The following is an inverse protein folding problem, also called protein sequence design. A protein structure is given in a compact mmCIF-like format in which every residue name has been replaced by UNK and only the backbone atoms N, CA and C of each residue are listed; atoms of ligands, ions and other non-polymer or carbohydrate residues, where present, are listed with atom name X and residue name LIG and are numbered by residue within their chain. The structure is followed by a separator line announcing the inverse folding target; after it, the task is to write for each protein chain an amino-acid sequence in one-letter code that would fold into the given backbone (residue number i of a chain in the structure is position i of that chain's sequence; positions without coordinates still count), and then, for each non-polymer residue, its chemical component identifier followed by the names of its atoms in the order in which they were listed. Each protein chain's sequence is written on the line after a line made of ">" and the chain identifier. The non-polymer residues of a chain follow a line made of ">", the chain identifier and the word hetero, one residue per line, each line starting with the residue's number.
data_IF_875353236294
#
_entry.id   IF_875353236294
#
_cell.length_a   1.000
_cell.length_b   1.000
_cell.length_c   1.000
_cell.angle_alpha   90.00
_cell.angle_beta   90.00
_cell.angle_gamma   90.00
#
_symmetry.space_group_name_H-M   'P 1'
#
loop_
_entity.id
_entity.type
_entity.pdbx_description
1 polymer ?
#
# COMPACT_ATOMS: atom_id res chain seq x y z
N UNK A 1 -2.93 0.28 28.06
CA UNK A 1 -1.21 -0.08 28.47
C UNK A 1 -1.57 -0.09 30.28
N UNK A 2 -1.40 -0.93 30.92
CA UNK A 2 -1.37 -0.78 31.87
C UNK A 2 -0.24 -1.55 32.78
N UNK A 3 0.23 -1.55 34.31
CA UNK A 3 1.29 -1.98 34.88
C UNK A 3 3.00 -1.26 34.70
N UNK A 4 2.88 -0.22 34.38
CA UNK A 4 3.80 0.80 34.19
C UNK A 4 5.04 0.70 35.55
N UNK A 5 6.20 1.05 36.08
CA UNK A 5 6.85 1.08 36.84
C UNK A 5 6.31 0.16 38.23
N UNK A 6 6.72 -1.42 37.93
CA UNK A 6 6.42 -2.42 38.94
C UNK A 6 5.41 -2.61 39.49
N UNK A 7 4.19 -1.49 38.93
CA UNK A 7 2.76 -1.64 39.29
C UNK A 7 2.15 -3.00 38.91
N UNK A 8 1.17 -3.60 39.29
CA UNK A 8 0.14 -4.98 38.91
C UNK A 8 -0.77 -4.31 37.98
N UNK A 9 -0.60 -4.79 37.05
CA UNK A 9 -1.81 -4.39 36.15
C UNK A 9 -2.78 -5.53 35.09
N UNK A 10 -4.24 -4.89 35.57
CA UNK A 10 -4.78 -6.42 34.88
C UNK A 10 -5.67 -5.74 33.53
N UNK A 11 -5.59 -6.84 32.78
CA UNK A 11 -6.56 -6.98 31.06
C UNK A 11 -7.61 -8.44 31.23
N UNK A 12 -8.74 -7.39 30.08
CA UNK A 12 -9.60 -8.51 30.19
C UNK A 12 -9.99 -8.39 29.01
N UNK A 13 -9.67 -9.44 27.91
CA UNK A 13 -9.82 -9.76 26.38
C UNK A 13 -11.26 -10.10 26.36
N UNK A 14 -11.75 -9.51 25.26
CA UNK A 14 -13.41 -10.70 24.99
C UNK A 14 -12.88 -11.62 23.58
N UNK A 15 -13.55 -12.27 23.42
CA UNK A 15 -13.57 -13.18 22.33
C UNK A 15 -15.01 -13.78 21.90
N UNK A 16 -15.15 -13.83 20.42
CA UNK A 16 -16.49 -14.77 20.02
C UNK A 16 -16.01 -15.79 19.55
N UNK A 17 -16.97 -16.79 19.22
CA UNK A 17 -16.38 -18.19 18.82
C UNK A 17 -15.72 -18.68 17.35
N UNK A 18 -15.94 -17.49 16.66
CA UNK A 18 -14.91 -17.20 15.76
C UNK A 18 -13.61 -16.98 15.30
N UNK A 19 -13.56 -16.53 16.52
CA UNK A 19 -11.86 -16.14 16.88
C UNK A 19 -10.65 -16.71 18.05
N UNK A 20 -11.62 -17.97 18.35
CA UNK A 20 -10.86 -18.96 18.82
C UNK A 20 -9.50 -19.44 18.66
N UNK A 21 -9.07 -19.62 17.04
CA UNK A 21 -7.71 -19.69 16.49
C UNK A 21 -6.62 -18.63 16.96
N UNK A 22 -7.68 -17.27 16.67
CA UNK A 22 -6.45 -16.11 16.99
C UNK A 22 -6.22 -15.88 18.46
N UNK A 23 -7.37 -16.59 19.97
CA UNK A 23 -6.45 -16.83 21.14
C UNK A 23 -5.76 -17.52 20.98
N UNK A 24 -5.55 -18.49 20.51
CA UNK A 24 -4.61 -19.96 20.54
C UNK A 24 -2.97 -19.48 19.78
N UNK A 25 -3.26 -18.62 18.56
CA UNK A 25 -2.07 -17.99 18.48
C UNK A 25 -1.48 -17.20 18.99
N UNK A 26 -2.24 -15.95 19.64
CA UNK A 26 -1.47 -15.14 20.73
C UNK A 26 -0.96 -16.00 22.22
N UNK A 27 -1.41 -16.86 22.31
CA UNK A 27 -1.88 -17.88 23.45
C UNK A 27 0.10 -18.46 23.12
N UNK A 28 0.18 -18.93 22.06
CA UNK A 28 1.39 -19.42 21.35
C UNK A 28 2.52 -18.23 21.55
N UNK A 29 2.47 -17.26 20.86
CA UNK A 29 3.35 -16.36 20.10
C UNK A 29 3.95 -15.34 21.56
N UNK A 30 2.66 -15.51 22.69
CA UNK A 30 3.50 -14.73 24.41
C UNK A 30 4.18 -16.19 24.98
N UNK A 31 4.08 -17.41 25.12
CA UNK A 31 3.93 -18.63 25.26
C UNK A 31 3.56 -18.47 26.99
N UNK A 32 2.36 -18.31 26.76
CA UNK A 32 1.06 -17.65 28.08
C UNK A 32 -0.22 -18.44 28.09
N UNK A 33 -0.67 -19.26 28.81
CA UNK A 33 -2.37 -19.45 28.70
C UNK A 33 -2.46 -18.16 29.03
N UNK A 34 -4.12 -18.23 28.13
CA UNK A 34 -5.00 -16.88 29.42
C UNK A 34 -6.38 -17.99 29.75
N UNK A 35 -6.25 -17.78 31.12
CA UNK A 35 -7.77 -17.77 31.97
C UNK A 35 -9.23 -17.47 31.26
N UNK A 36 -9.60 -18.56 30.55
CA UNK A 36 -11.01 -18.31 30.51
C UNK A 36 -11.97 -18.46 31.86
N UNK A 37 -12.59 -17.48 31.75
CA UNK A 37 -14.03 -16.84 32.90
C UNK A 37 -15.11 -17.16 32.03
N UNK A 38 -16.04 -17.47 32.59
CA UNK A 38 -17.58 -17.42 32.69
C UNK A 38 -17.90 -15.86 32.47
N UNK A 39 -19.12 -15.92 31.86
CA UNK A 39 -19.79 -14.44 31.68
C UNK A 39 -20.65 -14.27 32.24
N UNK A 40 -20.61 -13.33 33.33
CA UNK A 40 -21.38 -13.13 34.96
C UNK A 40 -22.54 -12.97 34.40
N UNK A 41 -23.68 -13.71 35.12
CA UNK A 41 -25.34 -13.82 34.62
C UNK A 41 -26.01 -12.41 35.10
N UNK A 42 -25.43 -11.33 35.64
CA UNK A 42 -25.76 -9.97 35.89
C UNK A 42 -25.88 -9.12 34.82
N UNK A 43 -24.89 -9.77 33.33
CA UNK A 43 -25.15 -9.03 32.43
C UNK A 43 -25.97 -8.93 30.93
N UNK A 44 -26.74 -8.28 30.86
CA UNK A 44 -27.36 -9.03 29.77
C UNK A 44 -26.60 -8.95 28.30
N UNK A 45 -26.93 -9.91 27.70
CA UNK A 45 -26.45 -9.59 26.44
C UNK A 45 -27.13 -9.60 25.54
N UNK A 46 -26.85 -8.34 24.41
CA UNK A 46 -28.01 -7.72 23.80
C UNK A 46 -27.32 -8.76 22.19
N UNK A 47 -28.55 -9.32 21.41
CA UNK A 47 -28.47 -9.84 19.97
C UNK A 47 -28.44 -8.86 19.07
N UNK A 48 -28.36 -7.35 19.28
CA UNK A 48 -28.24 -6.79 18.11
C UNK A 48 -26.70 -5.99 17.86
N UNK A 49 -26.65 -6.79 16.46
CA UNK A 49 -24.98 -6.68 16.03
C UNK A 49 -25.33 -5.50 15.40
N UNK A 50 -24.02 -4.34 15.58
CA UNK A 50 -23.91 -3.34 15.01
C UNK A 50 -23.87 -4.11 12.93
N UNK A 51 -23.82 -2.96 12.26
CA UNK A 51 -23.60 -3.23 11.01
C UNK A 51 -22.36 -3.92 10.21
N UNK A 52 -21.01 -3.39 10.98
CA UNK A 52 -20.08 -3.80 10.64
C UNK A 52 -19.47 -5.38 11.10
N UNK A 53 -20.07 -5.43 12.17
CA UNK A 53 -20.18 -6.90 13.11
C UNK A 53 -21.34 -8.28 12.39
N UNK A 54 -21.88 -7.16 11.49
CA UNK A 54 -22.99 -8.25 10.74
C UNK A 54 -21.67 -9.11 10.13
N UNK A 55 -22.16 -10.56 9.81
CA UNK A 55 -21.92 -11.36 8.20
C UNK A 55 -22.29 -10.66 7.24
N UNK A 56 -21.35 -10.34 6.60
CA UNK A 56 -21.71 -9.75 4.98
C UNK A 56 -21.92 -10.72 4.05
N UNK A 57 -23.40 -10.86 4.03
CA UNK A 57 -23.81 -12.11 2.91
C UNK A 57 -23.75 -11.94 2.16
N UNK A 58 -22.83 -12.75 1.08
CA UNK A 58 -22.72 -12.53 -0.32
C UNK A 58 -24.43 -12.26 -1.63
N UNK A 59 -23.77 -11.30 -1.74
CA UNK A 59 -25.47 -10.60 -2.35
C UNK A 59 -25.25 -11.31 -3.34
N UNK A 60 -25.81 -12.47 -3.85
CA UNK A 60 -25.87 -12.85 -4.89
C UNK A 60 -26.84 -12.34 -6.25
N UNK A 61 -25.82 -11.33 -7.09
CA UNK A 61 -26.27 -10.58 -8.14
C UNK A 61 -27.03 -11.08 -8.73
N UNK A 62 -28.68 -12.13 -9.06
CA UNK A 62 -29.26 -12.42 -9.71
C UNK A 62 -28.92 -12.36 -11.18
N UNK A 63 -28.87 -11.01 -11.71
CA UNK A 63 -28.85 -10.60 -13.37
C UNK A 63 -27.56 -10.64 -13.43
N UNK A 64 -27.18 -11.14 -14.70
CA UNK A 64 -26.30 -11.25 -15.58
C UNK A 64 -25.58 -9.59 -15.85
N UNK A 65 -24.33 -8.98 -14.95
CA UNK A 65 -24.12 -7.73 -15.65
C UNK A 65 -23.94 -7.26 -17.05
N UNK A 66 -24.64 -6.66 -17.64
CA UNK A 66 -24.88 -6.18 -18.77
C UNK A 66 -23.48 -5.22 -19.10
N UNK A 67 -22.61 -6.46 -20.76
CA UNK A 67 -21.63 -6.11 -20.91
C UNK A 67 -22.02 -4.58 -21.71
N UNK A 68 -21.79 -3.64 -21.44
CA UNK A 68 -21.65 -2.24 -22.61
C UNK A 68 -20.73 -2.59 -23.11
N UNK A 69 -21.38 -2.42 -24.53
CA UNK A 69 -20.31 -2.80 -25.77
C UNK A 69 -19.94 -1.06 -25.86
N UNK A 70 -18.70 -0.93 -25.45
CA UNK A 70 -17.93 0.20 -25.62
C UNK A 70 -17.12 0.30 -24.63
N UNK A 71 -15.43 1.09 -25.40
CA UNK A 71 -14.48 1.64 -24.31
C UNK A 71 -15.25 2.54 -24.13
N UNK A 72 -15.19 3.18 -22.74
CA UNK A 72 -16.14 4.01 -22.00
C UNK A 72 -15.91 5.36 -22.78
N UNK A 73 -16.90 6.43 -22.38
CA UNK A 73 -17.39 8.01 -22.43
C UNK A 73 -15.52 8.49 -22.25
N UNK A 74 -14.70 8.14 -22.86
CA UNK A 74 -13.07 8.42 -22.25
C UNK A 74 -13.02 9.68 -23.78
N UNK A 75 -12.73 10.76 -23.41
CA UNK A 75 -12.13 11.90 -24.17
C UNK A 75 -10.78 11.83 -24.26
N UNK A 76 -10.27 11.43 -25.26
CA UNK A 76 -8.73 11.69 -25.98
C UNK A 76 -8.26 13.12 -25.27
N UNK A 77 -7.30 13.00 -24.64
CA UNK A 77 -6.58 14.19 -23.95
C UNK A 77 -6.16 14.99 -25.40
N UNK A 78 -6.42 16.56 -25.30
CA UNK A 78 -5.65 17.21 -26.33
C UNK A 78 -4.24 17.16 -26.57
N UNK A 79 -3.82 17.31 -27.78
CA UNK A 79 -2.23 16.82 -28.08
C UNK A 79 -1.10 17.62 -27.21
N UNK A 80 -1.61 18.54 -26.59
CA UNK A 80 -0.82 19.63 -25.50
C UNK A 80 -0.76 18.70 -23.89
N UNK A 81 -1.68 18.28 -23.35
CA UNK A 81 -2.00 17.49 -22.25
C UNK A 81 -1.35 15.85 -22.41
N UNK A 82 -0.74 15.44 -23.69
CA UNK A 82 -0.37 14.13 -24.22
C UNK A 82 1.19 14.13 -23.73
N UNK A 83 1.55 13.37 -22.65
CA UNK A 83 2.92 13.21 -22.38
C UNK A 83 3.80 12.47 -23.36
N UNK A 84 4.39 13.24 -24.43
CA UNK A 84 4.92 12.52 -26.00
C UNK A 84 6.18 12.30 -25.13
N UNK A 85 7.13 10.83 -25.30
CA UNK A 85 8.22 11.19 -25.32
C UNK A 85 9.30 10.96 -26.06
N UNK A 86 9.50 12.82 -25.96
CA UNK A 86 10.52 13.09 -26.98
C UNK A 86 12.24 12.76 -26.87
N UNK A 87 12.21 11.71 -26.28
CA UNK A 87 13.91 10.87 -25.92
C UNK A 87 14.73 12.08 -25.41
N UNK A 88 16.02 11.40 -25.47
CA UNK A 88 17.26 12.29 -24.61
C UNK A 88 17.85 13.01 -25.58
N UNK A 89 18.11 14.11 -24.95
CA UNK A 89 19.20 15.20 -25.80
C UNK A 89 19.51 15.21 -27.56
N UNK A 90 20.29 14.04 -27.44
CA UNK A 90 20.50 13.97 -28.75
C UNK A 90 18.68 13.64 -29.81
N UNK A 91 18.21 13.32 -29.77
CA UNK A 91 16.94 13.56 -30.59
C UNK A 91 16.17 15.13 -30.11
N UNK A 92 16.28 15.90 -29.19
CA UNK A 92 15.94 16.58 -29.18
C UNK A 92 16.25 18.22 -29.57
N UNK A 93 18.03 17.88 -29.22
CA UNK A 93 18.23 19.39 -29.68
C UNK A 93 19.60 18.79 -30.82
N UNK A 94 19.50 19.52 -32.33
CA UNK A 94 20.28 19.78 -33.21
C UNK A 94 21.88 19.76 -32.68
N UNK A 95 22.89 18.50 -33.02
CA UNK A 95 24.45 18.62 -32.73
C UNK A 95 24.16 19.57 -33.32
N UNK A 96 25.18 20.45 -32.50
CA UNK A 96 25.80 22.16 -32.95
C UNK A 96 27.12 21.46 -33.31
N UNK A 97 28.12 20.73 -32.76
CA UNK A 97 29.19 20.49 -33.27
C UNK A 97 29.35 18.89 -33.07
N UNK A 98 30.22 18.34 -34.03
CA UNK A 98 30.68 16.99 -34.28
C UNK A 98 32.15 16.42 -33.14
N UNK A 99 31.89 14.97 -32.82
CA UNK A 99 32.85 14.45 -32.11
C UNK A 99 34.18 15.03 -32.16
N UNK A 100 34.94 15.93 -31.17
CA UNK A 100 36.46 16.15 -31.68
C UNK A 100 37.17 15.45 -30.40
N UNK A 101 38.57 15.09 -31.41
CA UNK A 101 39.56 14.17 -30.20
C UNK A 101 40.25 15.16 -29.36
N UNK A 102 39.53 15.09 -28.15
CA UNK A 102 39.93 15.71 -26.96
C UNK A 102 41.48 15.76 -26.46
N UNK A 103 42.00 14.62 -26.72
CA UNK A 103 43.66 14.58 -26.75
C UNK A 103 44.33 15.34 -27.56
N UNK A 104 43.65 15.55 -28.63
CA UNK A 104 44.79 16.35 -29.58
C UNK A 104 44.41 17.57 -29.36
N UNK A 105 43.36 17.74 -28.95
CA UNK A 105 42.97 19.40 -28.84
C UNK A 105 43.80 19.90 -27.55
N UNK A 106 43.74 19.06 -26.41
CA UNK A 106 44.65 19.01 -25.44
C UNK A 106 46.43 19.22 -25.48
N UNK A 107 46.83 18.28 -26.58
CA UNK A 107 48.30 18.36 -26.84
C UNK A 107 48.30 20.05 -28.06
N UNK A 108 47.45 20.62 -28.39
CA UNK A 108 47.74 21.62 -29.30
C UNK A 108 47.75 22.97 -28.28
N UNK A 109 46.39 22.77 -27.21
CA UNK A 109 46.60 23.86 -25.98
C UNK A 109 47.38 24.16 -24.98
N UNK A 110 48.19 22.75 -25.44
CA UNK A 110 49.87 22.65 -24.58
C UNK A 110 50.76 23.39 -24.77
N UNK A 111 50.92 23.30 -26.58
CA UNK A 111 51.63 23.72 -27.22
C UNK A 111 51.65 25.00 -27.60
N UNK A 112 50.25 25.79 -27.18
CA UNK A 112 50.18 27.25 -27.64
C UNK A 112 50.87 27.99 -26.33
N UNK A 113 50.50 27.18 -25.35
CA UNK A 113 50.94 27.75 -24.16
C UNK A 113 52.66 27.41 -23.59
N UNK A 114 53.19 26.41 -24.01
CA UNK A 114 54.38 26.60 -23.78
C UNK A 114 55.13 27.05 -24.59
N UNK A 115 54.54 27.98 -25.71
CA UNK A 115 55.05 29.26 -26.67
C UNK A 115 54.58 30.43 -26.15
#
# INVERSE_FOLDING_TARGET
>A
RTGRADAKGTAISFFTKREVDFKTDVELLMNQELLVKDFPEEVEISLKLIGPEKDKQPIKFLMKKQKLDGDGAFHEKSKKNTKVNLGGPSKTKKKTHGSVNRNMLKNQAKKRKDK
#
